data_IF_275735109552
#
_entry.id   IF_275735109552
#
_cell.length_a   1.000
_cell.length_b   1.000
_cell.length_c   1.000
_cell.angle_alpha   90.00
_cell.angle_beta   90.00
_cell.angle_gamma   90.00
#
_symmetry.space_group_name_H-M   'P 1'
#
loop_
_entity.id
_entity.type
_entity.pdbx_description
1 polymer ?
#
# COMPACT_ATOMS: atom_id res chain seq x y z
N UNK A 1 36.17 -13.60 -9.86
CA UNK A 1 35.53 -12.45 -9.28
C UNK A 1 34.26 -12.59 -9.73
N UNK A 2 33.84 -13.18 -10.83
CA UNK A 2 32.68 -13.88 -11.71
C UNK A 2 31.72 -14.45 -10.92
N UNK A 3 31.91 -15.87 -10.00
CA UNK A 3 31.20 -16.48 -9.39
C UNK A 3 30.60 -16.15 -7.35
N UNK A 4 31.46 -14.89 -7.45
CA UNK A 4 31.12 -14.06 -5.98
C UNK A 4 30.08 -13.51 -6.41
N UNK A 5 29.79 -12.99 -7.76
CA UNK A 5 28.69 -12.12 -7.78
C UNK A 5 27.30 -12.91 -8.51
N UNK A 6 27.56 -14.13 -9.29
CA UNK A 6 26.55 -14.57 -9.93
C UNK A 6 25.89 -15.35 -8.00
N UNK A 7 26.32 -15.52 -6.88
CA UNK A 7 26.45 -15.97 -5.59
C UNK A 7 25.35 -14.69 -5.14
N UNK A 8 25.43 -13.64 -5.34
CA UNK A 8 25.31 -12.17 -4.71
C UNK A 8 23.98 -12.23 -5.49
N UNK A 9 23.89 -12.49 -6.77
CA UNK A 9 22.75 -12.08 -7.52
C UNK A 9 22.01 -12.88 -7.42
N UNK A 10 21.71 -14.32 -7.44
CA UNK A 10 21.04 -15.18 -7.00
C UNK A 10 20.53 -15.07 -5.63
N UNK A 11 21.24 -15.06 -4.52
CA UNK A 11 20.90 -14.80 -3.17
C UNK A 11 19.71 -13.38 -2.69
N UNK A 12 19.99 -12.41 -3.94
CA UNK A 12 19.32 -11.24 -3.80
C UNK A 12 17.96 -11.90 -4.46
N UNK A 13 17.41 -12.05 -6.12
CA UNK A 13 17.16 -12.84 -6.47
C UNK A 13 15.46 -13.80 -5.17
N UNK A 14 16.55 -14.62 -4.32
CA UNK A 14 15.81 -15.47 -3.54
C UNK A 14 15.05 -14.99 -3.09
N UNK A 15 15.57 -14.01 -2.21
CA UNK A 15 15.07 -13.02 -0.97
C UNK A 15 14.37 -11.47 -1.51
N UNK A 16 14.41 -11.70 -2.45
CA UNK A 16 12.67 -10.64 -3.18
C UNK A 16 12.16 -11.72 -3.66
N UNK A 17 11.57 -13.00 -3.99
CA UNK A 17 10.95 -13.75 -4.32
C UNK A 17 10.42 -14.24 -2.72
N UNK A 18 10.98 -14.25 -1.56
CA UNK A 18 10.98 -14.63 -0.58
C UNK A 18 9.77 -13.59 0.51
N UNK A 19 10.38 -12.22 -0.34
CA UNK A 19 9.19 -11.23 0.74
C UNK A 19 7.86 -11.12 -0.35
N UNK A 20 8.28 -10.96 -1.79
CA UNK A 20 6.93 -10.99 -2.52
C UNK A 20 5.81 -12.20 -2.08
N UNK A 21 6.57 -13.24 -2.13
CA UNK A 21 5.57 -14.13 -1.81
C UNK A 21 4.97 -14.26 -0.34
N UNK A 22 5.60 -14.05 0.81
CA UNK A 22 5.07 -13.51 2.28
C UNK A 22 3.96 -12.63 2.16
N UNK A 23 4.40 -11.57 1.17
CA UNK A 23 3.57 -10.48 1.30
C UNK A 23 2.12 -11.04 0.55
N UNK A 24 2.08 -11.76 -0.56
CA UNK A 24 1.02 -12.31 -1.36
C UNK A 24 0.14 -13.07 -0.11
N UNK A 25 1.15 -13.99 0.56
CA UNK A 25 0.19 -14.83 1.44
C UNK A 25 -0.52 -14.07 2.68
N UNK A 26 0.42 -13.37 3.21
CA UNK A 26 -0.24 -12.34 3.96
C UNK A 26 -1.55 -11.77 3.84
N UNK A 27 -1.42 -11.43 2.67
CA UNK A 27 -2.44 -10.67 2.03
C UNK A 27 -4.01 -11.70 1.76
N UNK A 28 -3.41 -12.61 1.43
CA UNK A 28 -4.49 -13.64 0.78
C UNK A 28 -4.81 -14.37 2.08
N UNK A 29 -4.65 -14.71 2.87
CA UNK A 29 -4.77 -15.14 4.26
C UNK A 29 -5.77 -13.92 5.14
N UNK A 30 -5.11 -12.51 5.34
CA UNK A 30 -5.69 -11.63 5.59
C UNK A 30 -7.25 -11.58 5.02
N UNK A 31 -7.01 -11.60 3.62
CA UNK A 31 -9.00 -11.29 3.13
C UNK A 31 -9.81 -12.37 3.29
N UNK A 32 -8.93 -13.47 2.63
CA UNK A 32 -9.88 -15.08 3.41
C UNK A 32 -10.43 -14.75 4.70
N UNK A 33 -9.50 -14.91 5.22
CA UNK A 33 -9.61 -15.14 7.11
C UNK A 33 -10.73 -14.16 7.52
N UNK A 34 -10.83 -12.84 6.82
CA UNK A 34 -11.85 -11.41 7.15
C UNK A 34 -12.91 -12.11 7.14
N UNK A 35 -12.97 -12.37 5.17
CA UNK A 35 -14.13 -12.91 4.92
C UNK A 35 -14.87 -14.12 5.34
N UNK A 36 -14.38 -14.84 5.68
CA UNK A 36 -14.45 -16.36 7.13
C UNK A 36 -15.15 -15.32 7.91
N UNK A 37 -14.46 -14.88 8.68
CA UNK A 37 -15.09 -14.26 9.75
C UNK A 37 -16.07 -13.60 9.73
N UNK A 38 -16.56 -12.81 8.88
CA UNK A 38 -17.50 -11.68 8.98
C UNK A 38 -18.50 -12.81 8.17
N UNK A 39 -18.56 -13.32 7.20
CA UNK A 39 -19.44 -14.22 6.41
C UNK A 39 -19.94 -15.12 6.63
N UNK A 40 -19.15 -16.06 7.11
CA UNK A 40 -19.25 -17.83 7.54
C UNK A 40 -18.89 -18.16 8.75
N UNK A 41 -18.20 -17.73 9.97
CA UNK A 41 -18.23 -17.78 11.15
C UNK A 41 -19.47 -17.30 12.21
N UNK A 42 -20.21 -16.57 11.70
CA UNK A 42 -21.15 -15.61 12.37
C UNK A 42 -20.75 -14.30 13.29
N UNK A 43 -19.79 -14.14 12.99
CA UNK A 43 -19.37 -12.36 13.32
C UNK A 43 -19.76 -11.29 12.47
N UNK A 44 -20.83 -10.50 12.20
CA UNK A 44 -21.11 -9.82 11.14
C UNK A 44 -20.74 -8.40 11.61
N UNK A 45 -19.24 -8.34 12.10
CA UNK A 45 -19.66 -6.85 12.62
C UNK A 45 -17.55 -6.28 12.31
N UNK A 46 -17.82 -5.60 10.81
CA UNK A 46 -16.73 -5.19 10.00
C UNK A 46 -15.82 -4.26 11.12
N UNK A 47 -16.27 -3.22 11.78
CA UNK A 47 -16.06 -2.32 12.57
C UNK A 47 -15.06 -2.62 13.32
N UNK A 48 -15.80 -3.58 14.50
CA UNK A 48 -15.28 -4.56 15.20
C UNK A 48 -14.32 -5.57 15.46
N UNK A 49 -14.36 -6.20 14.13
CA UNK A 49 -12.63 -6.93 13.31
C UNK A 49 -11.85 -5.86 13.27
N UNK A 50 -12.17 -4.83 12.70
CA UNK A 50 -10.81 -3.97 12.16
C UNK A 50 -10.36 -3.18 12.90
N UNK A 51 -11.21 -2.18 14.40
CA UNK A 51 -10.65 -1.93 15.49
C UNK A 51 -9.74 -3.15 16.54
N UNK A 52 -9.93 -4.16 15.92
CA UNK A 52 -9.37 -5.45 17.21
C UNK A 52 -7.74 -5.23 16.41
N UNK A 53 -7.88 -5.14 15.33
CA UNK A 53 -6.77 -5.29 14.29
C UNK A 53 -5.54 -3.85 14.39
N UNK A 54 -6.50 -2.59 14.80
CA UNK A 54 -5.89 -1.60 15.09
C UNK A 54 -5.28 -1.55 16.37
N UNK A 55 -5.88 -2.22 17.27
CA UNK A 55 -5.77 -2.05 19.15
C UNK A 55 -4.61 -3.11 18.65
N UNK A 56 -4.25 -4.24 18.45
CA UNK A 56 -3.38 -5.47 18.07
C UNK A 56 -2.34 -4.38 18.08
N UNK A 57 -2.52 -3.80 16.53
CA UNK A 57 -1.23 -3.47 15.97
C UNK A 57 -0.70 -2.52 16.82
N UNK A 58 -1.36 -0.75 17.38
CA UNK A 58 -1.28 0.08 18.09
C UNK A 58 -0.48 -0.52 19.35
N UNK A 59 -0.80 -1.88 20.09
CA UNK A 59 -0.60 -2.22 21.46
C UNK A 59 0.97 -2.87 21.38
N UNK A 60 1.55 -3.48 19.68
CA UNK A 60 2.76 -4.35 19.48
C UNK A 60 3.25 -3.09 18.60
N UNK A 61 3.48 -2.05 18.19
CA UNK A 61 3.94 -1.23 17.43
C UNK A 61 4.59 -0.42 19.04
N UNK A 62 3.71 -0.23 19.67
CA UNK A 62 4.08 0.32 21.06
C UNK A 62 4.85 -0.25 21.86
N UNK A 63 4.74 -1.71 21.90
CA UNK A 63 5.61 -2.70 22.63
C UNK A 63 7.16 -2.61 21.91
N UNK A 64 7.14 -2.56 20.48
CA UNK A 64 8.36 -2.20 19.70
C UNK A 64 9.33 -1.66 20.33
N UNK A 65 8.74 -0.17 20.42
CA UNK A 65 8.86 0.94 20.33
C UNK A 65 9.87 1.45 21.54
N UNK A 66 9.22 1.34 22.39
CA UNK A 66 9.42 1.28 24.16
C UNK A 66 10.00 0.30 24.02
N UNK A 67 10.35 -0.85 23.54
CA UNK A 67 11.38 -1.88 24.22
C UNK A 67 12.54 -1.87 23.20
N UNK A 68 12.82 -0.33 22.94
CA UNK A 68 13.85 -0.22 22.05
C UNK A 68 14.11 -1.06 20.84
N UNK A 69 13.61 -1.52 20.05
CA UNK A 69 13.67 -2.52 18.76
C UNK A 69 13.55 -1.73 17.83
N UNK A 70 13.08 -0.46 18.00
CA UNK A 70 12.95 0.36 16.50
C UNK A 70 13.22 2.20 17.39
N UNK A 71 14.15 2.91 16.18
CA UNK A 71 14.00 4.05 16.48
C UNK A 71 13.05 4.95 17.13
N UNK A 72 12.62 5.78 18.00
CA UNK A 72 12.06 6.77 18.29
C UNK A 72 11.75 7.94 17.59
N UNK A 73 10.84 8.39 16.54
CA UNK A 73 10.73 9.60 16.16
C UNK A 73 10.39 10.43 16.24
N UNK A 74 10.46 11.52 17.04
CA UNK A 74 10.40 12.82 17.63
C UNK A 74 9.57 13.29 16.91
N UNK A 75 8.37 13.52 16.99
CA UNK A 75 7.35 14.44 16.03
C UNK A 75 6.20 15.56 16.86
N UNK A 76 6.41 16.46 16.20
CA UNK A 76 5.76 17.15 16.64
C UNK A 76 4.23 17.24 16.81
N UNK A 77 3.31 17.69 17.66
CA UNK A 77 1.81 17.33 17.23
C UNK A 77 1.16 18.43 16.86
N UNK A 78 1.90 18.91 16.04
CA UNK A 78 1.30 20.02 15.03
C UNK A 78 1.65 19.47 13.95
N UNK A 79 2.80 18.73 13.49
CA UNK A 79 3.19 17.84 12.26
C UNK A 79 2.66 16.46 12.49
N UNK A 80 1.56 15.97 13.88
CA UNK A 80 1.02 14.74 13.98
C UNK A 80 -0.31 14.89 13.41
N UNK A 81 -1.15 16.11 14.06
CA UNK A 81 -2.56 16.56 14.09
C UNK A 81 -2.51 17.08 12.26
N UNK A 82 -1.29 17.70 11.73
CA UNK A 82 -1.71 17.97 10.40
C UNK A 82 -1.51 17.13 9.31
N UNK A 83 -0.65 16.18 9.35
CA UNK A 83 -0.14 15.12 8.35
C UNK A 83 -0.72 13.79 8.79
N UNK A 84 -0.59 13.17 10.23
CA UNK A 84 -1.06 12.18 10.58
C UNK A 84 -2.04 11.75 10.54
N UNK A 85 -3.18 12.58 11.65
CA UNK A 85 -4.47 12.26 11.66
C UNK A 85 -5.64 12.49 10.56
N UNK A 86 -5.38 13.02 9.35
CA UNK A 86 -6.31 12.76 7.71
C UNK A 86 -6.13 11.45 7.49
N UNK A 87 -4.05 11.10 7.45
CA UNK A 87 -4.24 9.88 6.90
C UNK A 87 -4.45 8.50 7.58
N UNK A 88 -4.74 8.67 9.10
CA UNK A 88 -5.22 7.69 9.91
C UNK A 88 -6.89 7.34 10.05
N UNK A 89 -7.64 9.21 9.58
CA UNK A 89 -8.81 8.93 9.52
C UNK A 89 -9.59 8.17 8.29
N UNK A 90 -8.57 8.23 7.27
CA UNK A 90 -8.56 7.44 5.75
C UNK A 90 -8.41 6.17 5.30
N UNK A 91 -7.75 5.95 6.60
CA UNK A 91 -7.00 4.19 7.15
C UNK A 91 -8.57 3.97 7.22
N UNK A 92 -8.90 4.15 8.65
CA UNK A 92 -9.82 4.22 9.56
C UNK A 92 -11.01 3.78 8.56
N UNK A 93 -11.60 4.55 7.40
CA UNK A 93 -12.53 5.10 6.63
C UNK A 93 -12.31 3.28 4.98
N UNK A 94 -11.43 2.89 5.02
CA UNK A 94 -10.90 2.26 4.28
C UNK A 94 -11.14 0.64 5.04
N UNK A 95 -10.42 0.57 5.79
CA UNK A 95 -10.46 -0.62 6.85
C UNK A 95 -11.80 -0.83 6.75
N UNK A 96 -12.73 0.14 7.89
CA UNK A 96 -14.32 -0.45 7.99
C UNK A 96 -15.03 -0.63 6.36
N UNK A 97 -15.04 0.23 5.44
CA UNK A 97 -16.14 0.25 4.54
C UNK A 97 -15.67 -1.19 3.51
N UNK A 98 -13.95 -1.06 3.11
CA UNK A 98 -13.92 -2.48 2.40
C UNK A 98 -14.12 -4.08 3.02
N UNK A 99 -14.02 -4.18 4.94
CA UNK A 99 -14.24 -5.26 5.23
C UNK A 99 -15.92 -5.38 5.12
N UNK A 100 -16.24 -3.79 5.20
CA UNK A 100 -18.18 -3.77 5.34
C UNK A 100 -18.77 -4.67 4.02
N UNK A 101 -17.51 -4.44 2.79
CA UNK A 101 -18.17 -5.41 1.68
C UNK A 101 -18.06 -6.90 1.38
N UNK A 102 -17.39 -7.13 2.59
CA UNK A 102 -17.48 -8.68 2.38
C UNK A 102 -19.12 -9.02 2.71
N UNK A 103 -19.43 -8.69 3.51
CA UNK A 103 -20.57 -9.05 4.11
C UNK A 103 -21.56 -9.10 2.92
N UNK A 104 -21.50 -8.58 1.61
CA UNK A 104 -22.65 -8.37 0.91
C UNK A 104 -21.68 -9.10 -0.60
N UNK A 105 -20.88 -9.06 -0.77
CA UNK A 105 -20.15 -9.44 -1.95
C UNK A 105 -19.03 -10.73 -2.07
N UNK A 106 -18.82 -11.29 -2.61
CA UNK A 106 -17.70 -12.57 -3.04
C UNK A 106 -16.82 -11.78 -3.12
N UNK A 107 -15.29 -12.37 -2.29
CA UNK A 107 -14.11 -11.80 -2.40
C UNK A 107 -13.23 -11.91 -4.12
N UNK A 108 -13.91 -12.77 -4.60
CA UNK A 108 -13.73 -12.34 -6.32
C UNK A 108 -13.88 -11.16 -6.83
N UNK A 109 -15.13 -10.90 -6.82
CA UNK A 109 -15.98 -9.34 -7.17
C UNK A 109 -15.42 -8.46 -6.57
N UNK A 110 -14.73 -8.29 -4.88
CA UNK A 110 -14.21 -7.27 -4.90
C UNK A 110 -13.00 -6.77 -5.35
N UNK A 111 -12.19 -8.04 -5.50
CA UNK A 111 -10.74 -7.78 -6.71
C UNK A 111 -11.17 -7.20 -7.80
N UNK A 112 -12.10 -7.76 -8.41
CA UNK A 112 -11.98 -7.11 -9.57
C UNK A 112 -12.81 -5.59 -9.51
N UNK A 113 -13.53 -5.20 -8.38
CA UNK A 113 -13.83 -3.60 -8.08
C UNK A 113 -12.40 -3.08 -7.76
N UNK A 114 -11.48 -3.51 -6.68
CA UNK A 114 -10.43 -3.06 -6.53
C UNK A 114 -9.50 -2.85 -8.16
N UNK A 115 -10.17 -3.33 -9.13
CA UNK A 115 -9.26 -3.08 -10.54
C UNK A 115 -9.08 -1.41 -10.71
N UNK A 116 -10.18 -0.85 -10.12
CA UNK A 116 -10.62 0.71 -10.48
C UNK A 116 -9.46 1.12 -9.31
N UNK A 117 -9.04 0.60 -8.69
CA UNK A 117 -7.18 1.10 -7.35
C UNK A 117 -6.97 2.68 -8.80
N UNK A 118 -6.20 2.24 -9.73
CA UNK A 118 -5.28 2.51 -10.09
C UNK A 118 -6.23 4.03 -10.76
N UNK A 119 -7.71 3.72 -11.06
CA UNK A 119 -8.41 4.87 -11.82
C UNK A 119 -8.34 5.47 -10.89
N UNK A 120 -8.43 5.57 -9.57
CA UNK A 120 -8.75 6.05 -8.35
C UNK A 120 -7.77 7.31 -7.96
N UNK A 121 -6.84 6.48 -7.72
CA UNK A 121 -5.27 7.17 -7.55
C UNK A 121 -5.01 7.97 -8.54
N UNK A 122 -5.40 8.32 -9.75
CA UNK A 122 -4.87 8.85 -10.91
C UNK A 122 -5.59 9.98 -11.00
N UNK A 123 -7.12 10.06 -10.48
CA UNK A 123 -8.16 11.23 -10.72
C UNK A 123 -7.91 11.82 -9.48
N UNK A 124 -7.47 11.03 -7.88
CA UNK A 124 -7.06 12.03 -6.59
C UNK A 124 -5.57 12.53 -6.57
N UNK A 125 -4.88 11.64 -7.59
CA UNK A 125 -3.70 13.04 -7.81
C UNK A 125 -3.61 13.96 -8.46
N UNK A 126 -4.56 13.39 -9.92
CA UNK A 126 -4.97 14.95 -10.46
C UNK A 126 -5.11 15.93 -9.63
N UNK A 127 -6.76 15.77 -8.98
CA UNK A 127 -6.96 16.97 -8.03
C UNK A 127 -6.40 17.17 -6.99
N UNK A 128 -5.15 16.58 -6.21
CA UNK A 128 -4.24 16.95 -5.09
C UNK A 128 -2.87 17.97 -6.09
N UNK A 129 -2.97 18.25 -7.01
CA UNK A 129 -1.90 18.11 -7.94
C UNK A 129 -0.60 17.54 -8.02
N UNK A 130 -0.51 16.16 -7.85
CA UNK A 130 0.49 15.37 -7.44
C UNK A 130 1.00 14.55 -8.76
N UNK A 131 0.04 14.36 -9.63
CA UNK A 131 -0.10 13.91 -11.19
C UNK A 131 -0.66 14.99 -12.23
N UNK A 132 0.11 14.93 -12.88
CA UNK A 132 -0.41 16.20 -14.47
C UNK A 132 -1.28 15.36 -15.23
N UNK A 133 -2.56 15.87 -16.07
CA UNK A 133 -3.75 15.28 -16.76
C UNK A 133 -2.99 14.93 -17.99
N UNK A 134 -2.80 13.87 -18.15
CA UNK A 134 -3.08 13.67 -19.85
C UNK A 134 -3.80 12.55 -20.47
N UNK A 135 -4.44 13.19 -21.20
CA UNK A 135 -5.55 12.67 -22.40
C UNK A 135 -5.46 10.53 -22.40
N UNK A 136 -4.09 10.62 -22.89
CA UNK A 136 -3.88 9.90 -22.62
C UNK A 136 -4.02 8.07 -21.86
N UNK A 137 -3.95 8.66 -20.62
CA UNK A 137 -3.95 8.08 -19.53
C UNK A 137 -5.61 7.97 -18.77
N UNK A 138 -6.37 9.47 -19.28
CA UNK A 138 -7.44 9.07 -19.05
C UNK A 138 -8.60 8.26 -20.00
N UNK A 139 -8.01 8.04 -21.18
CA UNK A 139 -8.93 6.97 -22.35
C UNK A 139 -8.03 5.60 -21.65
N UNK A 140 -7.48 5.42 -21.24
CA UNK A 140 -6.79 4.06 -20.62
C UNK A 140 -7.56 3.76 -19.22
N UNK A 141 -7.80 5.01 -18.44
CA UNK A 141 -8.78 4.90 -17.32
C UNK A 141 -10.42 4.40 -17.78
N UNK A 142 -10.79 5.29 -18.59
CA UNK A 142 -12.21 4.92 -19.31
C UNK A 142 -12.21 3.60 -19.37
N UNK A 143 -11.18 3.06 -20.31
CA UNK A 143 -11.03 1.67 -20.96
C UNK A 143 -11.26 0.68 -19.29
N UNK A 144 -10.80 1.20 -18.49
CA UNK A 144 -10.13 0.16 -17.42
C UNK A 144 -11.98 0.15 -16.47
N UNK A 145 -12.47 1.08 -16.43
CA UNK A 145 -13.82 1.74 -16.07
C UNK A 145 -14.72 0.67 -16.98
N UNK A 146 -14.48 0.38 -17.76
CA UNK A 146 -15.69 -0.08 -18.65
C UNK A 146 -15.36 -1.56 -18.11
N UNK A 147 -14.47 -2.30 -18.76
CA UNK A 147 -13.92 -3.91 -18.45
C UNK A 147 -14.87 -4.07 -16.58
N UNK A 148 -14.22 -2.95 -15.87
CA UNK A 148 -15.30 -3.57 -14.26
C UNK A 148 -16.51 -3.40 -14.92
N UNK A 149 -17.76 -2.56 -15.40
CA UNK A 149 -18.55 -2.51 -15.45
C UNK A 149 -19.15 -3.53 -16.11
N UNK A 150 -18.22 -4.04 -17.36
CA UNK A 150 -18.42 -5.53 -17.80
C UNK A 150 -18.72 -6.64 -16.56
N UNK A 151 -17.60 -6.66 -16.16
CA UNK A 151 -17.55 -7.41 -15.72
C UNK A 151 -18.52 -7.64 -13.93
N UNK A 152 -19.08 -6.41 -13.48
CA UNK A 152 -20.16 -6.24 -12.46
C UNK A 152 -21.52 -6.56 -13.39
N UNK A 153 -21.81 -6.30 -14.28
CA UNK A 153 -22.99 -6.58 -14.97
C UNK A 153 -23.09 -8.69 -14.90
N UNK A 154 -21.80 -8.96 -14.98
CA UNK A 154 -21.71 -10.57 -15.19
C UNK A 154 -21.90 -10.89 -13.32
N UNK A 155 -21.90 -10.12 -12.38
CA UNK A 155 -22.04 -11.10 -11.22
C UNK A 155 -23.38 -11.16 -10.88
N UNK A 156 -23.29 -12.62 -10.12
CA UNK A 156 -24.79 -13.29 -10.00
C UNK A 156 -25.15 -12.82 -8.87
N UNK A 157 -24.05 -12.05 -7.60
CA UNK A 157 -24.86 -12.25 -6.22
C UNK A 157 -24.24 -10.57 -6.10
N UNK A 158 -24.68 -9.93 -7.38
CA UNK A 158 -24.52 -7.89 -7.31
C UNK A 158 -25.42 -7.48 -6.01
N UNK A 159 -24.83 -7.06 -4.86
CA UNK A 159 -25.65 -6.48 -4.27
C UNK A 159 -24.91 -4.64 -4.31
N UNK A 160 -25.88 -3.45 -4.09
CA UNK A 160 -25.43 -2.54 -4.90
C UNK A 160 -25.14 -1.65 -3.56
N UNK A 161 -25.37 -2.21 -2.19
CA UNK A 161 -24.62 -1.37 -1.02
C UNK A 161 -23.26 -1.59 -0.88
N UNK A 162 -23.06 -2.87 -1.33
CA UNK A 162 -21.91 -3.57 -1.13
C UNK A 162 -20.23 -3.09 -1.95
N UNK A 163 -21.49 -2.87 -3.21
CA UNK A 163 -20.47 -2.03 -4.45
C UNK A 163 -20.31 -0.82 -3.38
N UNK A 164 -21.12 -0.21 -3.34
CA UNK A 164 -21.23 1.58 -2.83
C UNK A 164 -20.02 1.24 -2.25
N UNK A 165 -20.39 0.77 -0.87
CA UNK A 165 -19.27 0.57 0.19
C UNK A 165 -17.54 -0.09 -0.29
N UNK A 166 -17.97 -0.64 -1.42
CA UNK A 166 -16.31 -0.71 -2.03
C UNK A 166 -15.56 -0.23 -2.66
N UNK A 167 -16.71 0.69 -3.35
CA UNK A 167 -16.35 2.15 -4.17
C UNK A 167 -15.74 3.05 -3.26
N UNK A 168 -16.31 3.58 -1.83
CA UNK A 168 -16.06 4.26 -1.09
C UNK A 168 -14.80 3.82 -0.37
N UNK A 169 -14.13 2.72 -0.31
CA UNK A 169 -13.50 2.19 0.52
C UNK A 169 -11.95 2.16 -0.49
N UNK A 170 -12.20 2.06 -2.01
CA UNK A 170 -11.64 2.64 -2.90
C UNK A 170 -11.31 4.19 -2.80
N UNK A 171 -12.23 5.25 -3.00
CA UNK A 171 -11.77 6.39 -2.72
C UNK A 171 -11.33 6.79 -1.78
N UNK A 172 -11.71 6.22 -0.33
CA UNK A 172 -10.27 6.23 0.67
C UNK A 172 -9.25 6.40 0.46
N UNK A 173 -9.07 4.82 0.28
CA UNK A 173 -8.16 3.95 0.24
C UNK A 173 -6.79 5.04 -1.02
N UNK A 174 -7.46 5.29 -2.09
CA UNK A 174 -6.98 6.16 -3.19
C UNK A 174 -6.13 7.06 -2.53
N UNK A 175 -7.33 7.97 -2.05
CA UNK A 175 -6.65 9.90 -0.87
C UNK A 175 -5.89 9.45 0.37
N UNK A 176 -5.55 8.16 0.87
CA UNK A 176 -4.56 8.10 1.45
C UNK A 176 -3.21 8.22 1.17
N UNK A 177 -3.51 6.94 0.05
CA UNK A 177 -2.23 6.56 -0.73
C UNK A 177 -1.48 7.78 -1.15
N UNK A 178 -2.58 9.02 -2.25
CA UNK A 178 -2.17 10.06 -2.50
C UNK A 178 -1.47 10.43 -1.30
N UNK A 179 -1.55 10.84 -0.10
CA UNK A 179 -1.58 11.70 0.86
C UNK A 179 0.15 11.39 1.98
N UNK A 180 -0.04 9.87 1.62
CA UNK A 180 1.39 9.21 2.20
C UNK A 180 2.68 9.85 1.25
N UNK A 181 1.91 9.71 0.32
CA UNK A 181 2.74 10.09 -1.34
C UNK A 181 3.57 11.75 -1.41
N UNK A 182 2.37 12.41 -0.92
CA UNK A 182 3.02 13.92 -0.57
C UNK A 182 3.66 13.86 0.74
N UNK A 183 3.58 12.98 1.82
CA UNK A 183 4.10 13.52 3.16
C UNK A 183 5.60 12.79 3.08
N UNK A 184 5.96 11.56 2.08
CA UNK A 184 7.35 11.30 2.03
C UNK A 184 7.79 11.76 1.04
N UNK A 185 7.00 12.79 0.22
CA UNK A 185 8.09 13.33 -0.49
C UNK A 185 8.65 14.36 -0.54
N UNK A 186 7.69 15.35 0.65
CA UNK A 186 7.39 16.89 0.65
C UNK A 186 8.55 16.81 2.31
N UNK A 187 8.70 16.10 3.22
CA UNK A 187 9.31 15.71 4.24
C UNK A 187 10.70 14.98 4.61
N UNK A 188 10.54 13.86 3.08
CA UNK A 188 12.08 13.15 2.97
C UNK A 188 12.19 12.30 4.15
N UNK A 189 10.92 11.56 5.12
CA UNK A 189 11.23 11.16 6.35
C UNK A 189 10.86 9.62 5.43
N UNK A 190 12.02 9.06 5.87
CA UNK A 190 12.40 7.33 5.24
C UNK A 190 11.52 6.94 7.15
N UNK A 191 10.14 6.80 7.17
CA UNK A 191 9.36 6.62 8.00
C UNK A 191 9.90 4.69 8.30
N UNK A 192 9.82 4.14 9.23
CA UNK A 192 10.01 3.09 9.32
C UNK A 192 8.90 2.65 9.56
N UNK A 193 8.29 1.02 9.35
CA UNK A 193 6.83 0.65 9.44
C UNK A 193 6.12 0.44 10.84
N UNK A 194 7.40 -0.40 11.62
CA UNK A 194 6.39 -0.03 12.70
C UNK A 194 6.05 1.40 13.47
N UNK A 195 6.97 2.69 13.12
CA UNK A 195 7.04 3.62 13.63
C UNK A 195 6.01 4.39 12.79
N UNK A 196 5.60 3.81 11.40
CA UNK A 196 4.57 4.29 11.08
C UNK A 196 3.16 4.22 11.22
N UNK A 197 2.95 2.49 11.70
CA UNK A 197 2.19 2.13 12.35
C UNK A 197 1.72 2.28 14.64
N UNK A 198 2.64 2.92 14.84
CA UNK A 198 2.98 3.51 16.10
C UNK A 198 1.94 4.96 16.23
N UNK A 199 2.02 5.62 14.55
CA UNK A 199 1.52 6.55 14.93
C UNK A 199 0.00 6.68 14.50
N UNK A 200 -0.11 5.81 13.32
CA UNK A 200 -1.46 5.68 12.39
C UNK A 200 -2.27 4.66 13.41
N UNK A 201 -1.88 3.72 13.57
CA UNK A 201 -2.77 2.48 14.29
C UNK A 201 -3.90 3.26 15.53
N UNK A 202 -3.26 3.63 16.96
CA UNK A 202 -3.98 4.99 17.83
C UNK A 202 -5.09 5.83 17.25
N UNK A 203 -4.55 6.35 16.22
CA UNK A 203 -5.30 7.41 15.43
C UNK A 203 -6.77 6.89 14.86
N UNK A 204 -6.31 5.26 14.03
CA UNK A 204 -7.12 4.86 13.63
C UNK A 204 -8.22 4.45 14.39
N UNK A 205 -7.82 3.60 15.32
CA UNK A 205 -8.79 3.13 16.70
C UNK A 205 -9.70 4.15 16.96
N UNK A 206 -9.25 5.46 17.39
CA UNK A 206 -10.24 6.52 17.88
C UNK A 206 -11.53 6.91 16.66
N UNK A 207 -10.64 6.89 15.57
CA UNK A 207 -12.00 7.59 14.52
C UNK A 207 -12.61 5.85 14.03
N UNK A 208 -12.45 5.00 14.39
CA UNK A 208 -13.24 3.96 14.04
C UNK A 208 -14.17 3.57 15.12
N UNK A 209 -13.76 4.06 16.58
CA UNK A 209 -14.78 4.36 17.82
C UNK A 209 -16.17 5.12 17.42
N UNK A 210 -15.95 6.39 16.52
CA UNK A 210 -17.36 6.84 16.11
C UNK A 210 -17.92 6.17 15.48
N UNK A 211 -17.80 5.67 14.05
CA UNK A 211 -18.78 4.72 13.45
C UNK A 211 -19.31 3.55 14.55
N UNK A 212 -18.54 2.57 15.26
CA UNK A 212 -18.36 1.99 15.91
C UNK A 212 -19.66 2.01 16.83
N UNK A 213 -19.31 2.60 17.60
CA UNK A 213 -20.25 3.30 19.19
C UNK A 213 -21.94 3.70 17.74
N UNK A 214 -21.54 4.31 17.28
CA UNK A 214 -23.60 4.22 16.30
C UNK A 214 -24.00 3.23 15.80
N UNK A 215 -23.37 2.20 15.16
CA UNK A 215 -23.65 1.38 13.98
C UNK A 215 -23.30 -0.43 14.53
N UNK A 216 -22.26 -0.71 15.16
CA UNK A 216 -22.24 -2.37 16.06
C UNK A 216 -22.00 -2.15 17.67
N UNK A 217 -21.74 -1.02 18.06
CA UNK A 217 -21.59 -1.57 19.85
C UNK A 217 -22.87 -1.55 20.41
N UNK A 218 -23.98 -1.70 19.78
CA UNK A 218 -25.50 -1.52 20.59
C UNK A 218 -25.82 -3.24 20.31
N UNK A 219 -25.49 -3.17 18.82
CA UNK A 219 -25.95 -4.65 18.42
C UNK A 219 -25.08 -5.90 18.92
N UNK A 220 -23.82 -5.27 18.66
CA UNK A 220 -22.90 -6.36 19.60
C UNK A 220 -23.36 -6.68 21.25
N UNK A 221 -23.91 -5.59 21.64
CA UNK A 221 -23.36 -5.54 23.56
C UNK A 221 -24.96 -6.39 23.36
N UNK A 222 -25.33 -6.70 22.33
CA UNK A 222 -26.93 -7.47 22.71
C UNK A 222 -27.32 -8.09 21.98
N UNK A 223 -26.39 -8.82 21.23
CA UNK A 223 -26.04 -10.21 20.31
C UNK A 223 -25.56 -11.50 21.12
N UNK A 224 -26.39 -12.48 22.12
CA UNK A 224 -26.09 -13.04 22.40
C UNK A 224 -25.44 -14.45 22.02
N UNK A 225 -25.47 -14.57 20.65
CA UNK A 225 -24.59 -15.74 19.54
C UNK A 225 -23.10 -15.05 19.57
N UNK A 226 -22.98 -13.98 19.66
CA UNK A 226 -21.38 -13.25 19.33
C UNK A 226 -20.60 -14.79 20.44
N UNK A 227 -19.53 -15.13 19.36
CA UNK A 227 -18.50 -15.94 19.84
C UNK A 227 -17.15 -15.43 19.74
N UNK A 228 -16.53 -14.43 20.39
CA UNK A 228 -14.67 -14.13 20.82
C UNK A 228 -14.38 -15.33 21.03
N UNK A 229 -13.92 -16.03 20.04
CA UNK A 229 -12.37 -16.27 20.10
C UNK A 229 -11.25 -16.00 20.32
N UNK A 230 -10.67 -16.09 21.57
CA UNK A 230 -9.78 -15.49 21.38
C UNK A 230 -8.38 -15.63 20.13
N UNK A 231 -8.36 -17.41 20.25
CA UNK A 231 -6.93 -17.64 19.25
C UNK A 231 -7.41 -16.91 17.78
N UNK A 232 -8.41 -17.27 17.12
CA UNK A 232 -8.98 -16.00 16.15
C UNK A 232 -8.89 -15.84 15.82
N UNK A 233 -9.31 -14.55 17.06
CA UNK A 233 -9.18 -12.98 16.76
C UNK A 233 -7.47 -12.83 16.87
N UNK A 234 -7.03 -13.23 17.29
CA UNK A 234 -5.18 -12.60 18.08
C UNK A 234 -4.79 -13.27 16.88
N UNK A 235 -4.76 -14.61 16.04
CA UNK A 235 -4.13 -15.07 14.65
C UNK A 235 -4.73 -14.35 13.79
N UNK A 236 -6.07 -13.89 13.37
CA UNK A 236 -5.81 -12.81 12.72
C UNK A 236 -5.55 -11.79 12.60
N UNK A 237 -5.56 -10.71 13.43
CA UNK A 237 -5.03 -9.90 13.92
C UNK A 237 -3.60 -9.09 13.98
N UNK A 238 -2.75 -10.83 13.91
CA UNK A 238 -1.22 -11.05 13.67
C UNK A 238 -1.06 -11.07 12.17
N UNK A 239 -1.94 -11.68 11.92
CA UNK A 239 -1.93 -11.56 10.39
C UNK A 239 -1.64 -10.56 9.42
N UNK A 240 -2.91 -9.43 9.88
CA UNK A 240 -3.05 -8.14 9.77
C UNK A 240 -1.88 -7.12 10.01
N UNK A 241 -1.03 -7.52 11.27
CA UNK A 241 0.08 -6.88 11.51
C UNK A 241 1.20 -7.60 10.72
N UNK A 242 1.09 -8.33 9.92
CA UNK A 242 2.27 -9.37 9.37
C UNK A 242 2.20 -8.76 8.15
N UNK A 243 0.69 -8.82 7.59
CA UNK A 243 0.62 -8.28 6.51
C UNK A 243 1.28 -5.85 6.57
N UNK A 244 1.17 -5.36 7.04
CA UNK A 244 1.34 -4.25 7.04
C UNK A 244 3.02 -4.45 7.47
N UNK A 245 3.19 -5.24 8.36
CA UNK A 245 5.18 -5.18 8.10
C UNK A 245 5.59 -5.58 6.77
N UNK A 246 4.78 -6.67 6.00
CA UNK A 246 5.71 -7.09 4.68
C UNK A 246 4.91 -6.55 3.96
N UNK A 247 3.95 -5.58 3.77
CA UNK A 247 3.90 -4.19 2.46
C UNK A 247 5.63 -3.42 3.19
N UNK A 248 5.48 -3.02 3.84
CA UNK A 248 6.95 -1.74 4.05
C UNK A 248 8.44 -2.71 3.77
N UNK A 249 8.00 -4.21 4.18
CA UNK A 249 9.40 -4.53 4.08
C UNK A 249 9.69 -4.72 2.10
N UNK A 250 8.66 -4.86 1.37
CA UNK A 250 8.47 -5.41 -0.11
C UNK A 250 8.81 -3.64 -0.23
N UNK A 251 8.81 -2.41 -0.43
CA UNK A 251 8.57 -1.05 -0.30
C UNK A 251 9.66 -0.86 -0.18
N UNK A 252 10.55 -1.22 0.63
CA UNK A 252 11.88 -0.52 1.09
C UNK A 252 13.19 -2.39 0.35
N UNK A 253 12.48 -3.27 0.29
CA UNK A 253 13.45 -4.04 -0.67
C UNK A 253 13.37 -4.73 -2.41
N UNK A 254 12.24 -4.67 -2.66
CA UNK A 254 11.69 -4.36 -3.99
C UNK A 254 11.62 -2.94 -4.90
N UNK A 255 11.81 -3.36 -5.97
CA UNK A 255 11.16 -2.12 -6.91
C UNK A 255 9.44 -1.80 -6.94
N UNK A 256 9.26 -0.36 -7.61
CA UNK A 256 7.70 0.07 -7.93
C UNK A 256 7.41 -1.48 -8.92
N UNK A 257 7.91 -1.39 -9.38
CA UNK A 257 7.94 -2.74 -10.74
C UNK A 257 7.17 -4.22 -10.66
N UNK A 258 7.99 -4.41 -9.40
CA UNK A 258 8.09 -5.85 -8.47
C UNK A 258 6.76 -5.70 -7.79
N UNK A 259 6.29 -4.91 -7.08
CA UNK A 259 5.04 -4.52 -6.29
C UNK A 259 4.20 -4.33 -7.13
N UNK A 260 4.16 -3.97 -8.45
CA UNK A 260 2.85 -3.97 -9.55
C UNK A 260 2.58 -5.27 -10.22
N UNK A 261 3.65 -5.33 -10.42
CA UNK A 261 3.21 -7.09 -10.94
C UNK A 261 2.72 -8.35 -9.98
N UNK A 262 3.46 -8.08 -8.62
CA UNK A 262 2.90 -9.23 -7.73
C UNK A 262 1.65 -8.55 -6.85
N UNK A 263 0.95 -7.28 -7.29
CA UNK A 263 -0.14 -7.04 -7.04
C UNK A 263 -0.82 -7.86 -7.99
N UNK A 264 -0.43 -7.68 -8.99
CA UNK A 264 -1.81 -8.33 -10.21
C UNK A 264 -1.93 -9.82 -10.13
N UNK A 265 -0.77 -10.73 -9.51
CA UNK A 265 -0.36 -12.15 -9.19
C UNK A 265 -1.80 -12.37 -8.13
N UNK A 266 -0.90 -11.54 -7.35
CA UNK A 266 -2.08 -11.69 -5.88
C UNK A 266 -3.53 -11.82 -5.91
N UNK A 267 -3.79 -10.55 -7.11
CA UNK A 267 -5.65 -10.24 -7.08
C UNK A 267 -6.02 -11.48 -8.03
N UNK A 268 -4.93 -12.26 -8.79
CA UNK A 268 -5.93 -13.25 -9.88
C UNK A 268 -5.77 -14.55 -9.10
N UNK A 269 -4.63 -14.94 -8.20
CA UNK A 269 -4.89 -15.65 -7.02
C UNK A 269 -5.54 -15.69 -6.31
N UNK A 270 -6.35 -14.32 -5.72
CA UNK A 270 -7.75 -14.58 -4.50
C UNK A 270 -8.76 -14.48 -5.33
N UNK A 271 -8.80 -14.27 -6.64
CA UNK A 271 -10.05 -14.83 -7.20
C UNK A 271 -9.70 -16.54 -7.28
N UNK A 272 -9.12 -17.12 -7.82
CA UNK A 272 -9.13 -18.38 -7.81
C UNK A 272 -9.33 -19.40 -6.40
N UNK A 273 -8.54 -18.57 -5.18
CA UNK A 273 -8.65 -19.03 -4.06
C UNK A 273 -10.26 -18.78 -3.36
N UNK A 274 -11.09 -17.80 -4.07
CA UNK A 274 -12.40 -16.90 -3.58
C UNK A 274 -13.23 -18.38 -4.06
N UNK A 275 -13.11 -18.80 -5.43
CA UNK A 275 -13.52 -19.74 -5.91
C UNK A 275 -13.41 -21.35 -5.17
N UNK A 276 -12.29 -21.58 -5.17
CA UNK A 276 -11.99 -22.66 -4.24
C UNK A 276 -12.51 -23.04 -3.04
N UNK A 277 -12.13 -21.86 -1.94
CA UNK A 277 -12.62 -21.85 -0.96
C UNK A 277 -14.13 -21.57 -0.43
N UNK A 278 -14.99 -20.72 -0.69
CA UNK A 278 -16.01 -20.25 -0.77
C UNK A 278 -17.04 -20.47 -2.03
N UNK A 279 -16.78 -20.90 -2.86
CA UNK A 279 -17.64 -21.68 -4.18
C UNK A 279 -17.92 -20.55 -4.86
N UNK A 280 -17.09 -19.43 -4.98
CA UNK A 280 -17.87 -17.97 -5.49
C UNK A 280 -18.07 -18.59 -7.32
N UNK A 281 -19.36 -18.02 -7.54
CA UNK A 281 -19.71 -18.46 -8.67
C UNK A 281 -18.86 -16.85 -9.83
N UNK A 282 -18.30 -17.37 -10.90
CA UNK A 282 -17.34 -16.13 -11.70
C UNK A 282 -17.68 -16.97 -12.63
N UNK A 283 -18.88 -15.51 -13.33
CA UNK A 283 -19.06 -16.20 -15.29
C UNK A 283 -18.44 -15.58 -15.99
N UNK A 284 -18.41 -16.70 -17.23
CA UNK A 284 -17.64 -16.02 -18.66
C UNK A 284 -17.81 -14.49 -18.86
N UNK A 285 -18.50 -13.69 -18.65
CA UNK A 285 -18.64 -12.37 -18.64
C UNK A 285 -18.32 -11.73 -18.10
N UNK A 286 -18.41 -12.22 -16.62
CA UNK A 286 -17.30 -11.46 -15.56
C UNK A 286 -16.00 -11.48 -15.53
N UNK A 287 -15.22 -12.80 -16.15
CA UNK A 287 -14.35 -12.91 -16.60
C UNK A 287 -13.82 -12.27 -17.47
N UNK A 288 -14.39 -11.72 -18.79
CA UNK A 288 -14.24 -11.18 -19.71
C UNK A 288 -13.97 -10.05 -19.71
N UNK A 289 -15.00 -9.52 -18.73
CA UNK A 289 -14.98 -7.94 -18.22
C UNK A 289 -13.20 -7.46 -17.55
N UNK A 290 -13.66 -8.51 -16.53
CA UNK A 290 -12.12 -8.26 -15.38
C UNK A 290 -10.72 -8.50 -16.71
N UNK A 291 -10.80 -9.39 -17.52
CA UNK A 291 -9.78 -9.26 -18.85
C UNK A 291 -9.81 -7.91 -18.79
N UNK A 292 -10.66 -7.38 -19.90
CA UNK A 292 -10.46 -5.83 -20.48
C UNK A 292 -9.88 -5.16 -19.29
N UNK A 293 -10.08 -5.01 -17.52
CA UNK A 293 -10.04 -4.03 -16.82
C UNK A 293 -8.31 -4.22 -16.49
N UNK A 294 -7.95 -5.40 -16.28
CA UNK A 294 -6.91 -6.39 -16.49
C UNK A 294 -5.52 -5.47 -17.03
N UNK A 295 -5.56 -6.14 -18.39
CA UNK A 295 -5.29 -5.45 -19.53
C UNK A 295 -5.18 -3.71 -19.52
N UNK A 296 -5.96 -3.13 -19.47
CA UNK A 296 -5.83 -1.70 -19.08
C UNK A 296 -5.11 -1.38 -18.14
N UNK A 297 -5.16 -1.81 -16.70
CA UNK A 297 -4.52 -1.72 -15.80
C UNK A 297 -2.35 -1.74 -15.95
N UNK A 298 -2.08 -3.21 -16.96
CA UNK A 298 -1.41 -3.28 -16.91
C UNK A 298 -0.54 -2.41 -18.35
N UNK A 299 -1.72 -1.95 -19.19
CA UNK A 299 -0.67 -1.21 -19.83
C UNK A 299 -0.73 0.75 -19.70
N UNK A 300 -1.04 0.74 -18.45
CA UNK A 300 -1.58 2.02 -17.58
C UNK A 300 0.13 2.15 -16.66
N UNK A 301 0.22 0.82 -16.13
CA UNK A 301 1.57 0.70 -15.19
C UNK A 301 2.53 0.45 -16.21
N UNK A 302 2.46 -0.11 -17.29
CA UNK A 302 3.98 0.21 -18.05
C UNK A 302 4.30 1.49 -19.04
N UNK A 303 2.72 2.00 -18.80
CA UNK A 303 3.31 3.79 -19.32
C UNK A 303 3.77 4.19 -18.04
N UNK A 304 3.30 4.60 -17.05
CA UNK A 304 3.82 4.81 -15.56
C UNK A 304 5.59 4.58 -15.69
N UNK A 305 5.21 3.24 -15.92
CA UNK A 305 7.05 2.50 -15.32
C UNK A 305 8.23 3.28 -16.53
N UNK A 306 7.56 3.60 -17.96
CA UNK A 306 8.25 4.45 -18.68
C UNK A 306 8.61 5.62 -18.55
N UNK A 307 7.69 6.27 -18.08
CA UNK A 307 7.94 7.30 -17.61
C UNK A 307 8.99 7.89 -16.20
N UNK A 308 8.46 6.70 -15.58
CA UNK A 308 9.63 6.47 -14.63
C UNK A 308 10.99 6.62 -14.45
N UNK A 309 11.01 5.42 -15.38
CA UNK A 309 12.78 5.08 -16.17
C UNK A 309 13.33 6.86 -17.02
N UNK A 310 12.09 7.17 -17.60
CA UNK A 310 12.76 8.29 -18.24
C UNK A 310 13.05 9.20 -17.38
N UNK A 311 12.66 9.72 -16.17
CA UNK A 311 13.22 10.43 -15.60
C UNK A 311 13.97 10.44 -14.44
N UNK A 312 14.32 8.92 -14.45
CA UNK A 312 15.75 8.35 -13.54
C UNK A 312 16.63 8.66 -14.77
N UNK A 313 16.82 8.72 -15.63
CA UNK A 313 17.75 8.60 -16.62
C UNK A 313 18.46 10.30 -17.07
N UNK A 314 16.96 10.90 -17.18
CA UNK A 314 17.12 12.35 -17.13
C UNK A 314 18.09 13.17 -15.83
N UNK A 315 17.76 12.44 -14.85
CA UNK A 315 18.50 12.96 -13.48
C UNK A 315 20.13 12.45 -13.40
N UNK A 316 20.27 11.13 -13.91
CA UNK A 316 21.09 10.67 -14.09
C UNK A 316 22.13 11.82 -14.76
N UNK A 317 21.45 11.90 -16.23
CA UNK A 317 22.31 12.21 -17.12
C UNK A 317 22.76 13.82 -16.57
N UNK A 318 21.70 14.63 -15.93
CA UNK A 318 21.98 15.55 -15.39
C UNK A 318 22.89 15.83 -14.38
N UNK A 319 23.11 14.80 -13.22
CA UNK A 319 23.92 14.60 -12.23
C UNK A 319 25.43 14.24 -12.73
N UNK A 320 25.35 13.86 -14.20
CA UNK A 320 27.06 13.35 -14.75
C UNK A 320 27.49 14.63 -15.20
N UNK A 321 26.58 15.25 -16.25
CA UNK A 321 26.92 17.02 -16.51
C UNK A 321 26.95 17.77 -15.26
N UNK A 322 26.48 17.97 -14.64
CA UNK A 322 26.80 18.25 -13.35
C UNK A 322 28.36 18.57 -12.43
N UNK A 323 28.73 17.06 -12.63
CA UNK A 323 30.54 16.38 -12.22
C UNK A 323 31.18 16.69 -13.65
N UNK A 324 30.89 16.73 -14.95
CA UNK A 324 31.84 17.02 -15.71
C UNK A 324 32.30 18.52 -15.64
N UNK A 325 31.12 19.67 -15.15
CA UNK A 325 31.27 20.93 -15.31
C UNK A 325 32.55 21.11 -13.65
N UNK A 326 32.19 20.41 -12.72
CA UNK A 326 32.92 20.37 -11.65
C UNK A 326 34.39 20.13 -11.95
N UNK A 327 34.74 19.58 -12.90
CA UNK A 327 36.29 18.73 -13.19
C UNK A 327 36.63 20.04 -13.87
N UNK A 328 36.24 20.37 -14.76
CA UNK A 328 36.37 21.86 -15.56
C UNK A 328 37.32 22.95 -15.11
N UNK A 329 36.02 23.38 -14.24
CA UNK A 329 36.64 24.03 -13.13
C UNK A 329 37.66 24.01 -12.06
N UNK A 330 38.31 22.57 -11.95
CA UNK A 330 39.57 22.73 -11.31
C UNK A 330 40.47 23.25 -12.05
N UNK A 331 41.81 24.47 -11.71
CA UNK A 331 42.55 24.72 -12.45
C UNK A 331 43.63 23.25 -12.73
N UNK A 332 43.75 23.23 -14.62
CA UNK A 332 44.59 22.30 -14.67
C UNK A 332 46.08 22.49 -14.32
N UNK A 333 46.28 24.18 -13.73
CA UNK A 333 47.98 24.24 -14.11
C UNK A 333 48.60 24.37 -12.22
N UNK A 334 48.86 22.76 -11.93
CA UNK A 334 50.13 23.06 -11.10
C UNK A 334 51.42 23.05 -11.23
N UNK A 335 50.95 24.54 -11.31
CA UNK A 335 52.22 25.64 -11.84
C UNK A 335 53.62 25.70 -11.13
N UNK A 336 54.60 24.82 -11.30
CA UNK A 336 55.80 24.93 -11.19
C UNK A 336 55.90 26.45 -10.42
N UNK A 337 57.03 26.66 -8.83
CA UNK A 337 57.46 28.29 -8.94
C UNK A 337 57.57 28.56 -6.77
N UNK A 338 59.17 27.94 -7.12
CA UNK A 338 60.18 28.71 -6.05
C UNK A 338 59.38 28.34 -4.55
N UNK A 339 59.80 27.42 -3.73
CA UNK A 339 60.37 27.22 -2.68
C UNK A 339 62.10 28.04 -2.42
N UNK A 340 62.12 29.24 -2.40
CA UNK A 340 63.46 30.37 -2.35
C UNK A 340 63.19 30.25 -0.86
N UNK A 341 63.22 29.26 0.25
CA UNK A 341 64.21 29.66 1.32
C UNK A 341 65.23 31.06 2.15
N UNK A 342 64.48 31.79 1.97
CA UNK A 342 65.47 32.87 2.74
C UNK A 342 65.46 32.82 4.34
N UNK A 343 65.97 32.60 4.86
CA UNK A 343 66.50 32.57 6.66
C UNK A 343 66.84 34.07 6.40
N UNK A 344 66.02 35.12 7.51
CA UNK A 344 66.88 36.07 7.99
C UNK A 344 67.47 35.44 9.54
N UNK A 345 68.53 35.73 9.97
CA UNK A 345 68.93 35.73 11.17
C UNK A 345 68.65 37.38 11.91
N UNK A 346 68.39 37.31 13.79
CA UNK A 346 68.49 38.57 14.50
C UNK A 346 67.48 37.98 15.54
N UNK A 347 67.70 38.36 16.57
CA UNK A 347 68.81 38.08 17.58
C UNK A 347 69.09 37.64 18.67
#
# INVERSE_FOLDING_TARGET
>A
MADKNDKSVMSSIILNTVYVSTWIALSGTVILYNKWILAYYGFDYPITLTMWHMLFSSVLAFACVRGGYVPSINMTMESYCKAILPISALFAGTLWLGNAAYLYLSVSFIQMLKALMPVAVFMVGCGMGTESFAMDTLVNMVFVTAGVAIASYGEINFVVIGVFLQLLSVATESTRLTLVQILLQRRGLTLNPITTMYYIAPASLLFLSLPWGVIEAQRLFSDPTVRFDVLIFVSNAAAAFGLNMSVFLLIGKTSALTMNVAGVVKDWLLIGLSVLLFHAEVTPLNLGGYLIAFFGVCYYNYKKLQGMKAKQAAAAASAAAAKAEDIEDRPLLGGSGNDLKKTPNRQ
#
